data_IF_125490797918
#
_entry.id   IF_125490797918
#
_cell.length_a   1.000
_cell.length_b   1.000
_cell.length_c   1.000
_cell.angle_alpha   90.00
_cell.angle_beta   90.00
_cell.angle_gamma   90.00
#
_symmetry.space_group_name_H-M   'P 1'
#
loop_
_entity.id
_entity.type
_entity.pdbx_description
1 polymer ?
#
# COMPACT_ATOMS: atom_id res chain seq x y z
N UNK A 1 14.20 -8.56 7.54
CA UNK A 1 13.39 -8.06 7.15
C UNK A 1 13.51 -7.18 5.91
N UNK A 2 13.16 -7.08 4.87
CA UNK A 2 13.64 -5.45 4.06
C UNK A 2 12.76 -4.48 4.12
N UNK A 3 13.04 -3.57 4.21
CA UNK A 3 12.73 -2.30 4.24
C UNK A 3 10.86 -2.04 3.79
N UNK A 4 11.19 -2.26 2.81
CA UNK A 4 10.40 -2.13 1.48
C UNK A 4 8.84 -3.49 1.79
N UNK A 5 9.18 -4.49 2.65
CA UNK A 5 7.92 -5.09 3.06
C UNK A 5 6.84 -4.71 4.23
N UNK A 6 8.08 -3.85 4.99
CA UNK A 6 7.50 -2.96 6.33
C UNK A 6 6.33 -2.20 5.57
N UNK A 7 6.84 -1.21 4.57
CA UNK A 7 5.65 -0.24 3.88
C UNK A 7 4.52 -0.48 3.34
N UNK A 8 4.63 -2.11 2.28
CA UNK A 8 3.83 -2.70 1.46
C UNK A 8 2.95 -3.20 2.03
N UNK A 9 2.41 -3.76 3.16
CA UNK A 9 1.59 -4.22 4.01
C UNK A 9 0.73 -3.62 4.47
N UNK A 10 0.93 -2.25 5.18
CA UNK A 10 0.16 -1.30 6.11
C UNK A 10 -0.42 -0.45 5.19
N UNK A 11 0.33 -0.24 3.39
CA UNK A 11 -0.10 0.34 2.58
C UNK A 11 -1.08 -0.15 2.28
N UNK A 12 -1.26 -1.47 1.91
CA UNK A 12 -2.16 -2.05 0.95
C UNK A 12 -3.39 -2.04 1.91
N UNK A 13 -3.37 -2.76 3.43
CA UNK A 13 -4.07 -2.85 4.47
C UNK A 13 -5.14 -1.31 4.79
N UNK A 14 -4.18 -0.30 4.56
CA UNK A 14 -5.14 0.54 5.08
C UNK A 14 -5.89 0.99 3.74
N UNK A 15 -5.38 0.95 2.64
CA UNK A 15 -6.22 1.02 1.78
C UNK A 15 -7.56 -0.10 1.31
N UNK A 16 -7.59 -0.85 2.02
CA UNK A 16 -8.36 -2.47 1.61
C UNK A 16 -9.60 -1.61 3.44
N UNK A 17 -9.04 -1.43 4.32
CA UNK A 17 -9.80 -0.97 5.57
C UNK A 17 -10.89 -0.09 5.25
N UNK A 18 -9.79 1.23 4.82
CA UNK A 18 -10.75 2.34 4.04
C UNK A 18 -11.42 2.68 3.15
N UNK A 19 -11.23 1.54 2.39
CA UNK A 19 -12.33 0.80 1.03
C UNK A 19 -11.59 1.95 0.14
N UNK A 20 -10.49 2.33 0.20
CA UNK A 20 -10.00 3.66 -0.69
C UNK A 20 -9.77 3.66 -2.20
N UNK A 21 -11.06 4.17 -3.22
CA UNK A 21 -10.49 4.10 -4.72
C UNK A 21 -8.97 4.43 -5.22
N UNK A 22 -8.81 3.14 -5.78
CA UNK A 22 -7.31 3.56 -6.32
C UNK A 22 -7.12 3.36 -7.75
N UNK A 23 -6.37 3.36 -8.49
CA UNK A 23 -5.73 3.58 -10.06
C UNK A 23 -4.62 2.79 -9.46
N UNK A 24 -4.40 1.40 -10.32
CA UNK A 24 -2.93 0.57 -10.27
C UNK A 24 -2.42 1.13 -11.83
N UNK A 25 -1.51 1.50 -11.84
CA UNK A 25 -0.77 1.33 -13.25
C UNK A 25 -0.60 0.24 -13.46
N UNK A 26 -0.43 -0.29 -14.56
CA UNK A 26 1.13 -1.69 -14.66
C UNK A 26 1.59 -0.95 -15.64
N UNK A 27 3.26 -1.85 -15.83
CA UNK A 27 4.34 -1.87 -16.28
C UNK A 27 4.07 -1.38 -18.01
N UNK A 28 2.83 -2.38 -18.65
CA UNK A 28 2.63 -1.83 -19.80
C UNK A 28 2.12 -0.32 -20.17
N UNK A 29 1.50 0.37 -18.91
CA UNK A 29 1.09 1.44 -18.88
C UNK A 29 -0.65 1.33 -19.11
N UNK A 30 -1.27 0.39 -18.67
CA UNK A 30 -2.67 0.14 -18.95
C UNK A 30 -3.08 0.09 -17.20
N UNK A 31 -3.93 1.36 -17.39
CA UNK A 31 -4.98 1.81 -15.71
C UNK A 31 -5.97 0.77 -15.28
N UNK A 32 -5.49 0.50 -14.33
CA UNK A 32 -6.91 -0.05 -13.60
C UNK A 32 -7.71 0.55 -12.23
N UNK A 33 -8.52 0.60 -12.28
CA UNK A 33 -9.23 1.18 -11.81
C UNK A 33 -10.44 0.25 -10.55
N UNK A 34 -10.45 0.55 -9.33
CA UNK A 34 -11.14 0.13 -8.37
C UNK A 34 -10.71 0.54 -6.73
N UNK A 35 -11.10 -0.68 -5.72
CA UNK A 35 -11.06 -1.19 -4.44
C UNK A 35 -10.06 -2.19 -4.51
N UNK A 36 -9.21 -2.28 -3.58
CA UNK A 36 -8.29 -2.41 -2.82
C UNK A 36 -9.35 -4.14 -1.98
N UNK A 37 -9.79 -5.30 -2.64
CA UNK A 37 -10.52 -5.97 -2.04
C UNK A 37 -9.87 -7.22 -0.67
N UNK A 38 -8.79 -7.83 -1.41
CA UNK A 38 -8.33 -8.44 -1.07
C UNK A 38 -6.32 -8.47 -1.22
N UNK A 39 -4.73 -9.07 -0.46
CA UNK A 39 -4.04 -9.09 -1.23
C UNK A 39 -3.36 -9.87 -0.38
N UNK A 40 -2.02 -11.04 -1.18
CA UNK A 40 -1.12 -11.73 -0.41
C UNK A 40 0.67 -10.94 -0.58
N UNK A 41 1.50 -11.89 -0.86
CA UNK A 41 2.54 -11.77 -1.24
C UNK A 41 2.87 -11.54 -2.50
N UNK A 42 2.13 -11.94 -3.89
CA UNK A 42 2.25 -11.65 -5.21
C UNK A 42 1.27 -11.09 -5.48
N UNK A 43 -0.05 -11.13 -5.23
CA UNK A 43 -0.91 -10.63 -5.64
C UNK A 43 -1.75 -9.58 -5.39
N UNK A 44 -2.77 -8.58 -5.62
CA UNK A 44 -3.56 -8.05 -5.12
C UNK A 44 -4.93 -8.12 -5.84
N UNK A 45 -6.69 -8.42 -5.29
CA UNK A 45 -7.25 -8.71 -5.93
C UNK A 45 -8.12 -7.06 -5.63
N UNK A 46 -8.72 -6.57 -7.13
CA UNK A 46 -9.00 -5.20 -7.28
C UNK A 46 -10.58 -5.49 -7.84
N UNK A 47 -11.87 -5.05 -6.74
CA UNK A 47 -12.92 -4.91 -7.10
C UNK A 47 -12.98 -3.63 -7.92
N UNK A 48 -13.97 -3.80 -9.24
CA UNK A 48 -14.74 -3.01 -9.84
C UNK A 48 -16.00 -3.16 -10.02
N UNK A 49 -16.51 -3.72 -11.26
CA UNK A 49 -17.68 -4.23 -11.77
C UNK A 49 -17.64 -5.75 -11.44
N UNK A 50 -16.33 -6.24 -11.80
CA UNK A 50 -16.08 -7.85 -11.43
C UNK A 50 -14.86 -7.66 -10.18
N UNK A 51 -14.53 -9.12 -9.71
CA UNK A 51 -13.24 -9.48 -8.66
C UNK A 51 -11.58 -9.63 -9.46
N UNK A 52 -10.90 -9.09 -9.81
CA UNK A 52 -9.85 -9.29 -10.93
C UNK A 52 -8.89 -9.43 -9.96
N UNK A 53 -7.97 -10.37 -10.42
CA UNK A 53 -6.36 -10.69 -9.59
C UNK A 53 -5.26 -10.12 -10.37
N UNK A 54 -4.89 -8.70 -9.82
CA UNK A 54 -3.68 -8.51 -10.59
C UNK A 54 -2.22 -8.91 -9.97
N UNK A 55 -1.20 -9.17 -10.49
CA UNK A 55 0.31 -9.90 -10.09
C UNK A 55 0.77 -8.37 -9.92
N UNK A 56 1.41 -8.46 -8.61
CA UNK A 56 2.31 -7.29 -8.55
C UNK A 56 3.75 -7.03 -9.20
N UNK A 57 4.02 -8.23 -10.17
CA UNK A 57 5.29 -7.70 -11.11
C UNK A 57 4.60 -6.79 -11.92
N UNK A 58 3.41 -7.20 -12.50
CA UNK A 58 2.59 -6.64 -13.68
C UNK A 58 2.08 -4.76 -12.91
N UNK A 59 2.60 -4.71 -12.13
CA UNK A 59 2.33 -3.34 -11.03
C UNK A 59 3.52 -2.55 -11.22
N UNK A 60 3.39 -1.29 -11.31
CA UNK A 60 4.11 -0.01 -11.54
C UNK A 60 4.03 1.00 -10.34
N UNK A 61 2.56 1.09 -10.18
CA UNK A 61 2.57 2.19 -9.17
C UNK A 61 0.96 2.04 -8.55
N UNK A 62 0.97 2.35 -7.82
CA UNK A 62 -0.69 2.51 -6.95
C UNK A 62 -1.10 3.63 -6.30
N UNK A 63 -1.70 4.53 -6.66
CA UNK A 63 -2.18 6.00 -6.12
C UNK A 63 -3.64 5.93 -5.97
N UNK A 64 -3.86 6.36 -4.63
CA UNK A 64 -5.10 6.34 -3.90
C UNK A 64 -5.92 7.55 -4.37
N UNK A 65 -7.01 8.03 -4.10
CA UNK A 65 -7.91 8.88 -4.45
C UNK A 65 -7.89 10.25 -3.86
N UNK A 66 -7.30 9.28 -2.39
CA UNK A 66 -7.22 10.84 -1.48
C UNK A 66 -5.80 10.02 -0.81
N UNK A 67 -5.30 10.88 0.39
CA UNK A 67 -4.38 10.38 1.44
C UNK A 67 -4.85 9.83 1.87
N UNK A 68 -3.70 8.46 2.61
CA UNK A 68 -3.69 7.97 3.83
C UNK A 68 -3.25 8.07 5.17
N UNK A 69 -3.25 7.77 6.20
CA UNK A 69 -2.48 7.83 7.06
C UNK A 69 -2.08 6.45 7.56
N UNK A 70 -0.46 6.60 7.09
CA UNK A 70 0.15 5.39 7.55
C UNK A 70 0.67 5.46 8.84
N UNK A 71 0.23 4.23 9.40
CA UNK A 71 1.01 4.18 11.00
C UNK A 71 2.21 4.17 11.17
N UNK A 72 3.30 3.74 10.23
CA UNK A 72 4.43 4.17 10.38
C UNK A 72 5.58 5.62 10.73
N UNK A 73 4.93 6.43 10.89
CA UNK A 73 5.43 7.69 11.22
C UNK A 73 5.93 8.20 12.35
N UNK A 74 5.45 7.69 13.65
CA UNK A 74 5.44 8.02 15.15
C UNK A 74 6.28 7.32 15.50
N UNK A 75 6.97 5.62 15.10
CA UNK A 75 7.62 4.91 15.59
C UNK A 75 9.30 5.29 15.15
N UNK A 76 10.01 6.10 14.42
CA UNK A 76 11.08 6.65 13.97
C UNK A 76 11.78 7.94 14.58
N UNK A 77 10.90 8.55 15.05
CA UNK A 77 11.66 9.60 16.15
C UNK A 77 11.47 9.54 17.44
N UNK A 78 11.04 8.31 17.87
CA UNK A 78 10.62 8.06 19.26
C UNK A 78 12.21 7.68 20.19
N UNK A 79 13.00 7.14 18.76
CA UNK A 79 14.40 6.24 19.29
C UNK A 79 15.22 7.17 19.32
N UNK A 80 15.45 8.14 18.96
CA UNK A 80 16.81 9.21 18.95
C UNK A 80 16.84 10.18 20.60
N UNK A 81 15.83 10.30 21.11
CA UNK A 81 16.11 10.74 22.46
C UNK A 81 16.54 10.29 23.40
N UNK A 82 17.30 9.23 23.65
CA UNK A 82 18.22 8.90 24.80
C UNK A 82 19.87 7.98 24.86
N UNK A 83 20.49 10.09 24.37
CA UNK A 83 22.03 9.90 24.74
C UNK A 83 21.99 11.70 25.59
N UNK A 84 22.06 11.44 26.34
CA UNK A 84 23.21 12.72 27.16
C UNK A 84 22.38 13.76 27.68
N UNK A 85 22.06 13.77 28.47
CA UNK A 85 22.15 14.90 29.68
C UNK A 85 22.51 14.32 30.90
N UNK A 86 23.58 14.81 31.76
CA UNK A 86 24.11 14.62 33.01
C UNK A 86 23.19 14.89 33.93
#
# INVERSE_FOLDING_TARGET
MGKGQALQDPFLNALRKERIPVSIFLVNGIKLQGQVESFDQFVVLLRNSVNQMVYKHAISTIVPSRNIKLPMADEIESSNTNTGNS
#
